data_IF_780833434603
#
_entry.id   IF_780833434603
#
_cell.length_a   1.000
_cell.length_b   1.000
_cell.length_c   1.000
_cell.angle_alpha   90.00
_cell.angle_beta   90.00
_cell.angle_gamma   90.00
#
_symmetry.space_group_name_H-M   'P 1'
#
loop_
_entity.id
_entity.type
_entity.pdbx_description
1 polymer ?
#
# COMPACT_ATOMS: atom_id res chain seq x y z
N UNK A 1 2.90 18.70 -11.98
CA UNK A 1 1.97 18.88 -12.27
C UNK A 1 1.07 18.20 -13.50
N UNK A 2 1.56 18.21 -14.46
CA UNK A 2 1.52 17.40 -15.68
C UNK A 2 1.68 16.12 -15.17
N UNK A 3 2.22 15.95 -14.47
CA UNK A 3 2.54 14.33 -14.59
C UNK A 3 1.98 13.47 -13.52
N UNK A 4 1.17 14.39 -12.86
CA UNK A 4 0.28 13.50 -11.82
C UNK A 4 -1.09 13.73 -12.44
N UNK A 5 -1.20 14.51 -13.21
CA UNK A 5 -2.52 14.87 -14.17
C UNK A 5 -2.97 13.31 -14.90
N UNK A 6 -1.74 13.36 -15.86
CA UNK A 6 -1.73 12.15 -16.99
C UNK A 6 -1.90 10.59 -16.01
N UNK A 7 -1.30 10.67 -14.86
CA UNK A 7 -1.28 9.16 -14.07
C UNK A 7 -2.55 9.09 -13.59
N UNK A 8 -3.41 9.84 -13.30
CA UNK A 8 -4.69 9.87 -12.61
C UNK A 8 -5.54 9.67 -14.22
N UNK A 9 -5.49 10.44 -15.46
CA UNK A 9 -5.73 10.04 -16.24
C UNK A 9 -6.06 8.43 -16.89
N UNK A 10 -4.73 8.17 -16.80
CA UNK A 10 -4.55 6.30 -17.07
C UNK A 10 -5.17 5.61 -16.00
N UNK A 11 -5.46 5.79 -14.55
CA UNK A 11 -5.93 5.33 -13.60
C UNK A 11 -7.52 4.95 -14.12
N UNK A 12 -7.75 6.13 -14.87
CA UNK A 12 -9.21 6.14 -15.46
C UNK A 12 -9.32 5.63 -17.10
N UNK A 13 -8.99 6.02 -17.64
CA UNK A 13 -8.85 4.70 -18.67
C UNK A 13 -8.75 3.69 -18.63
N UNK A 14 -7.99 2.85 -18.03
CA UNK A 14 -7.69 1.65 -17.71
C UNK A 14 -7.17 1.55 -16.11
N UNK A 15 -8.16 1.31 -15.60
CA UNK A 15 -8.22 1.03 -13.91
C UNK A 15 -7.83 -0.08 -14.09
N UNK A 16 -7.82 -1.52 -14.72
CA UNK A 16 -7.45 -2.57 -14.31
C UNK A 16 -5.88 -2.94 -14.61
N UNK A 17 -5.61 -2.07 -15.91
CA UNK A 17 -4.06 -2.29 -15.93
C UNK A 17 -3.36 -1.09 -15.13
N UNK A 18 -3.90 -0.59 -14.75
CA UNK A 18 -3.45 0.18 -13.25
C UNK A 18 -3.42 -0.61 -12.20
N UNK A 19 -4.07 -0.96 -11.89
CA UNK A 19 -4.43 -2.18 -10.41
C UNK A 19 -2.89 -3.01 -10.50
N UNK A 20 -3.00 -3.82 -11.99
CA UNK A 20 -1.92 -4.85 -12.30
C UNK A 20 -0.76 -4.40 -11.83
N UNK A 21 -0.67 -3.25 -12.04
CA UNK A 21 1.11 -2.15 -11.86
C UNK A 21 1.37 -1.86 -10.32
N UNK A 22 0.18 -1.72 -9.62
CA UNK A 22 0.31 -1.87 -8.35
C UNK A 22 0.62 -3.15 -7.53
N UNK A 23 -0.11 -4.25 -8.52
CA UNK A 23 0.05 -5.45 -7.86
C UNK A 23 1.20 -5.98 -7.86
N UNK A 24 1.98 -5.43 -8.62
CA UNK A 24 3.57 -6.14 -9.15
C UNK A 24 4.35 -5.52 -8.27
N UNK A 25 4.31 -4.26 -7.29
CA UNK A 25 4.71 -3.54 -6.69
C UNK A 25 4.59 -3.96 -5.02
N UNK A 26 4.18 -4.98 -4.90
CA UNK A 26 3.26 -5.11 -3.98
C UNK A 26 4.37 -6.06 -2.99
N UNK A 27 5.40 -6.94 -3.52
CA UNK A 27 6.49 -7.78 -3.38
C UNK A 27 7.42 -6.85 -2.68
N UNK A 28 7.72 -5.77 -3.50
CA UNK A 28 9.21 -4.57 -3.49
C UNK A 28 8.59 -4.17 -1.95
N UNK A 29 7.41 -3.78 -1.90
CA UNK A 29 6.97 -3.08 -0.60
C UNK A 29 6.58 -3.51 0.18
N UNK A 30 6.32 -4.77 0.49
CA UNK A 30 6.33 -6.04 1.86
C UNK A 30 7.96 -6.18 2.33
N UNK A 31 8.85 -6.48 1.33
CA UNK A 31 10.05 -6.52 1.67
C UNK A 31 10.94 -5.33 2.04
N UNK A 32 10.24 -4.38 1.97
CA UNK A 32 10.92 -3.18 2.27
C UNK A 32 10.23 -2.77 3.65
N UNK A 33 9.03 -3.28 3.59
CA UNK A 33 8.27 -2.84 5.27
C UNK A 33 9.00 -3.55 5.90
N UNK A 34 9.02 -4.68 5.90
CA UNK A 34 9.82 -5.83 6.76
C UNK A 34 11.46 -5.46 6.96
N UNK A 35 12.06 -4.81 6.06
CA UNK A 35 13.35 -4.24 6.47
C UNK A 35 13.59 -3.25 7.11
N UNK A 36 12.31 -2.01 7.09
CA UNK A 36 11.89 -1.08 7.89
C UNK A 36 12.68 -1.09 9.50
N UNK A 37 12.55 -2.00 10.32
CA UNK A 37 12.72 -1.82 11.72
C UNK A 37 14.57 -1.86 11.79
N UNK A 38 15.25 -2.24 10.49
CA UNK A 38 16.74 -2.53 10.63
C UNK A 38 16.89 -1.19 10.04
N UNK A 39 16.81 -0.45 8.87
CA UNK A 39 16.95 0.48 8.77
C UNK A 39 16.93 1.84 9.37
N UNK A 40 15.87 1.92 10.84
CA UNK A 40 15.34 2.56 11.72
C UNK A 40 16.38 2.60 12.70
N UNK A 41 16.95 1.28 13.32
CA UNK A 41 17.94 0.95 14.01
C UNK A 41 19.15 0.81 13.49
N UNK A 42 19.47 0.95 12.26
CA UNK A 42 21.03 1.48 11.89
C UNK A 42 21.21 2.85 11.32
N UNK A 43 20.20 3.90 11.78
CA UNK A 43 20.28 5.25 11.29
C UNK A 43 20.64 5.56 9.80
N UNK A 44 19.48 4.39 8.81
CA UNK A 44 19.38 5.08 7.84
C UNK A 44 18.13 5.51 7.09
N UNK A 45 17.93 6.75 7.47
CA UNK A 45 16.62 7.37 7.68
C UNK A 45 16.11 8.03 6.57
N UNK A 46 17.01 7.94 5.38
CA UNK A 46 16.40 8.22 4.11
C UNK A 46 16.36 7.08 3.27
N UNK A 47 16.69 5.86 4.11
CA UNK A 47 16.16 4.77 3.49
C UNK A 47 14.43 3.98 3.95
N UNK A 48 14.24 4.50 5.45
CA UNK A 48 12.86 4.48 6.36
C UNK A 48 12.20 5.20 5.38
N UNK A 49 12.66 6.39 5.21
CA UNK A 49 11.76 7.69 4.32
C UNK A 49 11.09 6.99 3.60
N UNK A 50 12.04 6.54 2.52
CA UNK A 50 11.30 6.09 0.93
C UNK A 50 10.78 4.90 1.12
N UNK A 51 11.16 3.78 2.09
CA UNK A 51 10.00 3.01 2.22
C UNK A 51 8.38 3.19 2.80
N UNK A 52 8.59 4.18 3.93
CA UNK A 52 7.44 5.26 4.24
C UNK A 52 6.66 5.81 3.02
N UNK A 53 7.16 6.29 2.32
CA UNK A 53 7.12 7.05 1.08
C UNK A 53 6.05 6.56 -0.10
N UNK A 54 6.94 5.01 -0.48
CA UNK A 54 6.71 4.21 -1.62
C UNK A 54 4.92 3.80 -0.86
N UNK A 55 5.22 3.23 0.23
CA UNK A 55 3.83 2.67 0.49
C UNK A 55 2.81 3.57 0.75
N UNK A 56 2.90 4.56 1.26
CA UNK A 56 1.73 5.93 0.86
C UNK A 56 1.26 6.30 -0.42
N UNK A 57 2.29 6.25 -1.47
CA UNK A 57 1.90 6.24 -3.04
C UNK A 57 1.28 5.16 -3.46
N UNK A 58 1.78 3.60 -2.93
CA UNK A 58 1.20 2.30 -3.51
C UNK A 58 -0.89 2.51 -2.33
N UNK A 59 -0.43 2.39 -1.43
CA UNK A 59 -2.09 2.62 -0.88
C UNK A 59 -2.84 3.50 -1.52
N UNK A 60 -2.36 5.10 -1.54
CA UNK A 60 -2.93 6.00 -2.21
C UNK A 60 -3.65 5.53 -3.61
N UNK A 61 -2.99 4.80 -4.50
CA UNK A 61 -3.20 4.67 -6.07
C UNK A 61 -4.20 3.04 -5.86
N UNK A 62 -3.67 2.67 -4.88
CA UNK A 62 -4.94 1.33 -4.63
C UNK A 62 -6.29 1.85 -4.06
N UNK A 63 -6.37 2.93 -2.83
CA UNK A 63 -7.73 3.77 -2.92
C UNK A 63 -8.78 3.75 -3.76
N UNK A 64 -7.66 4.73 -4.62
CA UNK A 64 -8.24 5.32 -5.87
C UNK A 64 -9.08 4.48 -6.38
N UNK A 65 -7.86 3.15 -7.03
CA UNK A 65 -8.41 2.32 -8.21
C UNK A 65 -9.15 1.20 -7.78
N UNK A 66 -10.05 1.32 -6.07
CA UNK A 66 -11.26 0.23 -5.97
C UNK A 66 -12.23 0.63 -6.15
N UNK A 67 -12.93 2.20 -6.18
CA UNK A 67 -14.27 2.49 -6.92
C UNK A 67 -14.05 2.19 -8.20
N UNK A 68 -12.78 2.66 -9.24
CA UNK A 68 -13.21 3.13 -10.41
C UNK A 68 -13.11 1.22 -10.70
N UNK A 69 -12.51 0.40 -10.09
CA UNK A 69 -12.51 -0.97 -10.29
C UNK A 69 -13.98 -1.52 -10.46
N UNK A 70 -14.53 -0.84 -8.91
CA UNK A 70 -16.23 -1.50 -9.33
C UNK A 70 -16.96 -0.91 -9.82
N UNK A 71 -16.85 0.31 -10.10
CA UNK A 71 -17.36 0.98 -11.50
C UNK A 71 -17.33 0.09 -12.59
N UNK A 72 -16.39 -0.35 -12.99
CA UNK A 72 -15.74 -0.97 -14.33
C UNK A 72 -16.80 -2.59 -14.04
N UNK A 73 -17.62 -2.90 -12.98
CA UNK A 73 -18.21 -4.11 -12.60
C UNK A 73 -17.27 -5.08 -12.19
N UNK A 74 -15.88 -5.09 -11.53
CA UNK A 74 -15.01 -5.97 -11.19
C UNK A 74 -16.07 -5.91 -9.65
N UNK A 75 -16.11 -6.69 -8.77
CA UNK A 75 -16.24 -7.39 -7.48
C UNK A 75 -14.81 -6.73 -6.03
N UNK A 76 -14.99 -5.62 -5.80
CA UNK A 76 -13.72 -5.22 -4.90
C UNK A 76 -14.61 -5.85 -3.21
N UNK A 77 -15.42 -6.37 -3.14
CA UNK A 77 -16.32 -6.44 -1.43
C UNK A 77 -15.20 -6.99 -0.83
N UNK A 78 -14.29 -8.36 -1.07
CA UNK A 78 -13.39 -9.02 -0.28
C UNK A 78 -12.48 -8.55 -0.16
N UNK A 79 -12.24 -7.02 -0.26
CA UNK A 79 -10.55 -6.15 0.17
C UNK A 79 -11.19 -5.22 0.87
N UNK A 80 -12.69 -5.28 1.32
CA UNK A 80 -12.70 -4.05 2.10
C UNK A 80 -12.69 -4.11 3.99
N UNK A 81 -12.74 -5.88 4.29
CA UNK A 81 -12.08 -6.06 5.61
C UNK A 81 -10.76 -5.77 5.83
N UNK A 82 -9.61 -5.97 4.93
CA UNK A 82 -8.16 -5.93 4.68
C UNK A 82 -8.11 -4.17 4.79
N UNK A 83 -8.42 -3.64 4.05
CA UNK A 83 -8.42 -2.17 4.09
C UNK A 83 -9.08 -1.46 4.91
N UNK A 84 -9.96 -1.85 5.51
CA UNK A 84 -10.46 -1.44 7.29
C UNK A 84 -9.29 -1.59 8.56
N UNK A 85 -8.88 -2.84 8.23
CA UNK A 85 -7.54 -3.11 9.35
C UNK A 85 -6.32 -2.46 8.92
N UNK A 86 -6.03 -2.19 7.38
CA UNK A 86 -4.61 -1.03 7.24
C UNK A 86 -5.24 -0.31 7.39
N UNK A 87 -6.65 0.80 7.84
CA UNK A 87 -6.73 1.99 8.21
C UNK A 87 -6.72 1.86 9.65
N UNK A 88 -7.00 1.12 10.68
CA UNK A 88 -6.55 1.31 11.50
C UNK A 88 -5.15 1.54 11.97
N UNK A 89 -4.22 0.38 11.43
CA UNK A 89 -3.04 0.33 11.74
C UNK A 89 -2.35 1.48 11.32
N UNK A 90 -2.84 2.38 10.44
CA UNK A 90 -2.23 3.48 9.97
C UNK A 90 -2.56 4.65 10.98
N UNK A 91 -3.28 4.80 11.58
CA UNK A 91 -3.57 5.79 13.05
C UNK A 91 -2.78 5.41 13.86
N UNK A 92 -2.12 4.14 14.08
CA UNK A 92 -1.13 4.04 14.99
C UNK A 92 0.21 4.34 14.18
N UNK A 93 0.58 3.99 13.25
CA UNK A 93 1.80 4.07 12.47
C UNK A 93 1.71 5.97 12.47
N UNK A 94 1.36 6.76 12.22
CA UNK A 94 1.20 7.99 12.44
C UNK A 94 1.03 8.44 13.89
N UNK A 95 0.86 8.09 14.58
CA UNK A 95 0.94 8.20 16.27
C UNK A 95 2.36 8.11 16.81
N UNK A 96 2.76 6.78 16.15
CA UNK A 96 4.38 6.13 16.35
C UNK A 96 5.21 6.92 16.21
N UNK A 97 4.96 7.78 14.48
CA UNK A 97 6.03 8.57 13.77
C UNK A 97 6.18 9.92 14.54
N UNK A 98 4.99 10.44 15.30
CA UNK A 98 4.98 11.63 15.97
C UNK A 98 5.28 11.84 17.12
N UNK A 99 5.20 10.52 17.39
CA UNK A 99 5.73 10.67 19.12
C UNK A 99 7.59 10.13 19.22
N UNK A 100 7.96 9.86 17.68
CA UNK A 100 9.10 8.78 17.38
C UNK A 100 9.81 7.76 17.97
N UNK A 101 8.67 6.81 18.29
CA UNK A 101 9.15 5.55 18.99
C UNK A 101 9.05 4.73 17.72
N UNK A 102 10.53 5.37 16.90
CA UNK A 102 11.14 4.30 15.79
C UNK A 102 10.43 2.42 16.10
N UNK A 103 10.92 2.37 17.20
CA UNK A 103 10.82 0.49 17.61
C UNK A 103 9.26 0.52 17.70
N UNK A 104 8.16 0.66 17.73
CA UNK A 104 6.48 0.95 17.51
C UNK A 104 6.56 0.91 15.95
N UNK A 105 6.96 1.59 15.25
CA UNK A 105 6.96 2.55 13.38
C UNK A 105 7.23 0.88 12.90
N UNK A 106 8.58 0.15 13.38
CA UNK A 106 9.36 -1.07 13.18
C UNK A 106 8.38 -2.09 13.15
N UNK A 107 8.08 -2.24 14.42
CA UNK A 107 6.64 -3.50 15.04
C UNK A 107 5.59 -3.12 13.92
N UNK A 108 4.90 -1.75 13.83
CA UNK A 108 4.26 -1.78 12.81
C UNK A 108 4.07 -1.99 11.60
N UNK A 109 5.39 -1.76 11.14
CA UNK A 109 5.32 -2.23 9.24
C UNK A 109 5.73 -3.27 9.80
N UNK A 110 6.68 -4.30 10.36
CA UNK A 110 7.02 -5.65 10.15
C UNK A 110 5.85 -6.95 10.58
N UNK A 111 5.22 -6.58 11.54
CA UNK A 111 4.28 -7.28 12.02
C UNK A 111 2.77 -7.16 11.52
N UNK A 112 2.30 -5.78 11.41
CA UNK A 112 0.74 -5.33 11.27
C UNK A 112 0.89 -5.36 9.88
N UNK A 113 1.68 -4.20 9.07
CA UNK A 113 1.14 -3.87 7.78
C UNK A 113 1.56 -5.09 6.94
N UNK A 114 3.01 -5.64 6.78
CA UNK A 114 3.76 -6.24 6.08
C UNK A 114 2.99 -7.61 5.20
N UNK A 115 1.96 -8.22 6.80
CA UNK A 115 1.12 -9.35 6.05
C UNK A 115 0.08 -8.67 5.89
N UNK A 116 -0.54 -7.54 5.90
CA UNK A 116 -2.15 -6.83 5.36
C UNK A 116 -1.71 -6.83 3.81
N UNK A 117 -0.68 -6.32 3.45
CA UNK A 117 -0.23 -6.38 2.16
C UNK A 117 -0.02 -7.45 1.25
N UNK A 118 0.26 -8.66 1.67
CA UNK A 118 0.73 -9.76 1.34
C UNK A 118 -1.12 -10.18 1.10
N UNK A 119 -1.80 -10.43 2.31
CA UNK A 119 -3.04 -10.63 2.31
C UNK A 119 -3.89 -9.53 1.01
N UNK A 120 -3.55 -7.93 1.24
CA UNK A 120 -4.06 -7.88 -0.19
C UNK A 120 -4.09 -8.33 -1.79
N UNK A 121 -2.81 -8.74 -2.03
CA UNK A 121 -1.73 -8.88 -3.13
C UNK A 121 -2.71 -10.31 -3.13
N UNK A 122 -2.68 -10.94 -2.44
CA UNK A 122 -3.33 -12.64 -2.64
C UNK A 122 -5.10 -12.26 -3.18
N UNK A 123 -5.54 -11.54 -2.58
CA UNK A 123 -7.20 -10.85 -2.76
C UNK A 123 -7.47 -10.36 -3.91
N UNK A 124 -6.12 -9.74 -4.24
CA UNK A 124 -6.33 -8.74 -5.44
C UNK A 124 -5.81 -9.69 -6.33
N UNK A 125 -5.29 -11.06 -6.69
CA UNK A 125 -5.11 -11.45 -7.60
C UNK A 125 -6.31 -12.39 -8.28
N UNK A 126 -7.12 -13.13 -8.20
CA UNK A 126 -8.61 -13.20 -8.98
C UNK A 126 -9.38 -12.43 -9.46
N UNK A 127 -9.42 -11.06 -8.98
CA UNK A 127 -9.80 -9.89 -9.45
C UNK A 127 -9.21 -9.51 -10.41
N UNK A 128 -7.86 -9.30 -11.01
CA UNK A 128 -7.33 -8.91 -11.77
C UNK A 128 -6.85 -10.03 -12.70
N UNK A 129 -6.94 -11.35 -12.19
CA UNK A 129 -6.89 -12.50 -13.58
C UNK A 129 -7.99 -12.64 -14.18
N UNK A 130 -8.92 -12.12 -13.92
CA UNK A 130 -10.34 -12.62 -14.38
C UNK A 130 -10.94 -11.56 -15.80
N UNK A 131 -9.81 -11.79 -16.76
CA UNK A 131 -10.24 -11.10 -17.80
C UNK A 131 -9.22 -11.56 -19.46
#
# INVERSE_FOLDING_TARGET
MESLILERLGELEDPLKAAKMIQSLFAETVQRMENLPLDLQTGKDRQAMETLQLFTVIMGKLFRLIPLLAFNGIKTDSLKPILEEIGTILQDLLSAYETKDTVLVGDLAEYEIAPRLRSLQEALTPLLGSS
#
